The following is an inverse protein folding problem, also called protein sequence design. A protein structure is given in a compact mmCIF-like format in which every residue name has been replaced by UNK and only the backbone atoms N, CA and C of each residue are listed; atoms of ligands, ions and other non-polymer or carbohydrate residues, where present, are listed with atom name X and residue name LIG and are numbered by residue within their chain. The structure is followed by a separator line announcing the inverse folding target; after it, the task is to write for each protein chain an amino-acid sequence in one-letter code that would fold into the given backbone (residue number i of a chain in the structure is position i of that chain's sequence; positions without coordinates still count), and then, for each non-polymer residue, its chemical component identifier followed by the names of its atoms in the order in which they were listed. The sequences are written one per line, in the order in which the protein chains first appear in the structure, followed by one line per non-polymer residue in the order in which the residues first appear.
data_IF_186726823040
#
_entry.id   IF_186726823040
#
_cell.length_a   1.000
_cell.length_b   1.000
_cell.length_c   1.000
_cell.angle_alpha   90.00
_cell.angle_beta   90.00
_cell.angle_gamma   90.00
#
_symmetry.space_group_name_H-M   'P 1'
#
loop_
_entity.id
_entity.type
_entity.pdbx_description
1 polymer ?
#
# COMPACT_ATOMS: atom_id res chain seq x y z
N UNK A 1 -8.88 10.92 -14.48
CA UNK A 1 -7.29 11.83 -14.37
C UNK A 1 -6.66 10.45 -13.48
N UNK A 2 -5.52 9.65 -14.21
CA UNK A 2 -4.56 8.90 -13.68
C UNK A 2 -3.86 9.55 -12.92
N UNK A 3 -3.56 8.91 -11.58
CA UNK A 3 -2.46 9.63 -10.92
C UNK A 3 -1.16 8.39 -11.30
N UNK A 4 0.23 8.82 -11.20
CA UNK A 4 1.10 8.23 -11.39
C UNK A 4 2.34 8.43 -9.38
N UNK A 5 2.45 7.11 -8.62
CA UNK A 5 3.32 7.19 -7.69
C UNK A 5 4.26 6.14 -7.64
N UNK A 6 5.39 7.32 -7.43
CA UNK A 6 6.65 6.63 -7.19
C UNK A 6 6.58 5.95 -5.55
N UNK A 7 6.66 4.61 -5.24
CA UNK A 7 6.84 4.52 -3.75
C UNK A 7 7.72 3.69 -3.41
N UNK A 8 8.78 4.00 -2.98
CA UNK A 8 10.46 3.20 -2.14
C UNK A 8 9.59 2.29 -1.34
N UNK A 9 8.88 1.07 -1.63
CA UNK A 9 8.32 -0.32 -0.89
C UNK A 9 9.44 -0.61 0.67
N UNK A 10 8.76 -0.95 1.36
CA UNK A 10 9.95 -1.24 2.44
C UNK A 10 9.64 -2.93 2.50
N UNK A 11 10.63 -3.68 2.89
CA UNK A 11 10.74 -5.04 2.78
C UNK A 11 9.64 -5.66 3.48
N UNK A 12 8.80 -7.10 3.14
CA UNK A 12 7.95 -7.26 3.97
C UNK A 12 6.26 -6.15 4.00
N UNK A 13 6.19 -5.64 2.92
CA UNK A 13 5.26 -4.73 2.86
C UNK A 13 4.08 -5.49 2.19
N UNK A 14 3.03 -5.91 1.93
CA UNK A 14 2.36 -6.49 1.13
C UNK A 14 2.26 -5.18 -0.60
N UNK A 15 2.23 -5.68 -1.77
CA UNK A 15 2.05 -4.76 -2.97
C UNK A 15 0.27 -4.70 -3.58
N UNK A 16 -0.30 -4.34 -2.22
CA UNK A 16 -1.69 -4.02 -2.29
C UNK A 16 -2.23 -3.32 -1.42
N UNK A 17 -3.33 -2.40 -1.53
CA UNK A 17 -4.03 -1.65 -0.40
C UNK A 17 -4.86 -1.82 -0.02
N UNK A 18 -5.61 -3.46 0.04
CA UNK A 18 -6.37 -3.72 0.68
C UNK A 18 -5.73 -4.79 1.80
N UNK A 19 -6.00 -4.62 3.56
CA UNK A 19 -5.51 -5.86 3.90
C UNK A 19 -5.94 -6.95 3.69
N UNK A 20 -4.94 -7.92 3.85
CA UNK A 20 -4.85 -9.29 3.65
C UNK A 20 -5.38 -9.85 5.32
N UNK A 21 -6.63 -10.51 5.97
CA UNK A 21 -7.27 -10.70 7.11
C UNK A 21 -6.19 -11.95 7.86
N UNK A 22 -5.74 -12.72 6.77
CA UNK A 22 -4.95 -13.82 7.55
C UNK A 22 -3.33 -13.18 7.66
N UNK A 23 -3.23 -11.89 7.02
CA UNK A 23 -1.84 -11.96 7.31
C UNK A 23 -1.38 -10.54 8.24
N UNK A 24 -0.22 -10.74 9.11
CA UNK A 24 -0.16 -9.40 9.83
C UNK A 24 0.77 -8.56 9.48
N UNK A 25 0.82 -8.33 7.78
CA UNK A 25 1.71 -7.61 7.09
C UNK A 25 1.22 -6.46 6.76
N UNK A 26 1.96 -5.38 7.13
CA UNK A 26 1.60 -3.93 6.19
C UNK A 26 1.39 -4.18 5.22
N UNK A 27 0.27 -2.99 4.47
CA UNK A 27 0.15 -2.85 2.83
C UNK A 27 0.64 -1.41 2.96
N UNK A 28 0.43 -1.32 1.25
CA UNK A 28 0.74 0.08 0.55
C UNK A 28 -0.26 1.68 1.40
N UNK A 29 -1.44 1.30 1.68
CA UNK A 29 -2.32 1.69 2.77
C UNK A 29 -1.42 2.65 3.71
N UNK A 30 -0.93 1.75 4.65
CA UNK A 30 -0.10 2.56 5.36
C UNK A 30 1.11 3.23 5.97
N UNK A 31 1.37 3.47 4.29
CA UNK A 31 2.19 4.03 3.81
C UNK A 31 2.02 5.40 2.79
N UNK A 32 1.33 5.43 2.15
CA UNK A 32 0.52 6.14 1.29
C UNK A 32 -0.73 6.26 1.45
N UNK A 33 -0.47 8.08 2.13
CA UNK A 33 -1.17 8.49 2.71
C UNK A 33 -2.46 9.77 1.17
N UNK A 34 -2.68 8.92 0.49
CA UNK A 34 -3.49 9.84 -0.57
C UNK A 34 -5.06 9.11 -0.98
N UNK A 35 -6.13 9.83 -0.54
CA UNK A 35 -7.32 9.45 -0.52
C UNK A 35 -7.37 8.98 -2.24
N UNK A 36 -8.34 7.91 -2.76
CA UNK A 36 -9.14 7.38 -3.79
C UNK A 36 -7.79 6.54 -4.62
N UNK A 37 -6.75 6.02 -3.90
CA UNK A 37 -6.08 5.33 -4.27
C UNK A 37 -6.24 4.05 -3.89
#
# INVERSE_FOLDING_TARGET
MSRLIAFCKPFGVLCQFSPDPDSGSPTLADFIDLPGV
#
